data_IF_881576413574
#
_entry.id   IF_881576413574
#
_cell.length_a   1.000
_cell.length_b   1.000
_cell.length_c   1.000
_cell.angle_alpha   90.00
_cell.angle_beta   90.00
_cell.angle_gamma   90.00
#
_symmetry.space_group_name_H-M   'P 1'
#
loop_
_entity.id
_entity.type
_entity.pdbx_description
1 polymer ?
#
# COMPACT_ATOMS: atom_id res chain seq x y z
N UNK A 1 -19.56 25.32 -19.46
CA UNK A 1 -18.32 26.10 -20.30
C UNK A 1 -17.49 26.63 -19.35
N UNK A 2 -16.62 25.83 -19.13
CA UNK A 2 -15.94 26.26 -18.33
C UNK A 2 -15.13 27.70 -17.76
N UNK A 3 -14.94 28.04 -16.27
CA UNK A 3 -14.28 28.70 -15.74
C UNK A 3 -13.97 28.26 -14.33
N UNK A 4 -12.98 27.16 -14.05
CA UNK A 4 -12.06 26.98 -12.66
C UNK A 4 -11.09 26.03 -13.25
N UNK A 5 -9.83 27.45 -13.90
CA UNK A 5 -8.43 26.82 -14.17
C UNK A 5 -7.94 26.82 -13.11
N UNK A 6 -7.78 26.30 -11.39
CA UNK A 6 -6.90 26.07 -10.56
C UNK A 6 -6.80 24.73 -10.96
N UNK A 7 -4.94 25.20 -11.31
CA UNK A 7 -3.93 24.24 -11.14
C UNK A 7 -4.66 23.14 -10.53
N UNK A 8 -4.78 21.37 -11.35
CA UNK A 8 -4.65 20.53 -10.22
C UNK A 8 -3.60 20.01 -9.68
N UNK A 9 -3.25 21.02 -8.58
CA UNK A 9 -2.05 21.14 -7.77
C UNK A 9 -2.44 19.93 -7.13
N UNK A 10 -1.33 18.66 -7.15
CA UNK A 10 -1.39 17.64 -6.45
C UNK A 10 -0.78 17.49 -4.78
N UNK A 11 -1.69 17.06 -3.84
CA UNK A 11 -1.13 17.47 -2.72
C UNK A 11 -0.80 15.97 -2.08
N UNK A 12 0.41 15.92 -1.89
CA UNK A 12 1.39 14.64 -1.19
C UNK A 12 1.47 14.69 0.22
N UNK A 13 1.02 13.77 1.03
CA UNK A 13 0.67 13.75 2.41
C UNK A 13 2.04 12.42 2.52
N UNK A 14 2.89 12.10 3.22
CA UNK A 14 4.06 11.52 3.42
C UNK A 14 3.97 11.34 4.23
N UNK A 15 3.64 10.33 5.13
CA UNK A 15 4.31 9.26 6.47
C UNK A 15 5.06 8.35 6.21
N UNK A 16 6.27 7.65 7.10
CA UNK A 16 7.15 6.61 6.87
C UNK A 16 6.29 5.51 8.20
N UNK A 17 6.48 4.69 7.29
CA UNK A 17 5.79 3.41 8.37
C UNK A 17 6.92 2.88 8.37
N UNK A 18 7.74 2.55 8.09
CA UNK A 18 9.65 2.10 7.74
C UNK A 18 9.25 0.30 8.24
N UNK A 19 8.25 0.17 7.29
CA UNK A 19 7.59 -1.66 7.00
C UNK A 19 7.18 -2.02 8.29
N UNK A 20 6.97 -1.17 9.36
CA UNK A 20 6.00 -1.85 10.52
C UNK A 20 4.63 -1.93 10.31
N UNK A 21 4.05 -2.89 10.72
CA UNK A 21 2.83 -3.46 10.30
C UNK A 21 1.68 -2.37 11.28
N UNK A 22 1.58 -2.23 12.48
CA UNK A 22 1.13 -1.39 13.38
C UNK A 22 0.71 0.05 12.89
N UNK A 23 2.39 0.47 12.41
CA UNK A 23 2.18 2.35 11.61
C UNK A 23 1.31 2.24 10.59
N UNK A 24 1.93 1.19 9.90
CA UNK A 24 1.08 1.04 8.56
C UNK A 24 -0.45 1.37 8.75
N UNK A 25 -0.84 0.13 9.36
CA UNK A 25 -2.64 0.26 9.43
C UNK A 25 -2.87 2.62 10.09
N UNK A 26 -2.15 1.83 11.09
CA UNK A 26 -2.37 3.82 11.51
C UNK A 26 -2.52 5.10 10.61
N UNK A 27 -1.64 4.94 9.57
CA UNK A 27 -0.85 5.53 8.49
C UNK A 27 -2.34 5.78 7.10
N UNK A 28 -2.78 4.62 7.03
CA UNK A 28 -3.30 4.36 6.05
C UNK A 28 -4.64 4.34 6.69
N UNK A 29 -5.44 4.10 7.71
CA UNK A 29 -6.70 4.83 8.61
C UNK A 29 -6.52 6.10 8.15
N UNK A 30 -5.87 7.31 8.84
CA UNK A 30 -5.28 8.25 8.60
C UNK A 30 -6.06 9.11 7.07
N UNK A 31 -5.25 8.39 6.32
CA UNK A 31 -5.01 8.97 5.26
C UNK A 31 -6.37 8.66 4.13
N UNK A 32 -6.59 7.35 4.57
CA UNK A 32 -8.20 6.71 4.19
C UNK A 32 -9.20 7.69 4.38
N UNK A 33 -9.53 7.63 5.73
CA UNK A 33 -10.63 7.91 6.89
C UNK A 33 -10.45 9.28 6.78
N UNK A 34 -9.10 9.85 7.55
CA UNK A 34 -9.24 11.18 8.44
C UNK A 34 -9.28 12.55 7.04
N UNK A 35 -8.07 12.38 6.56
CA UNK A 35 -7.84 12.93 5.03
C UNK A 35 -8.33 12.81 3.86
N UNK A 36 -9.21 11.46 3.54
CA UNK A 36 -9.57 11.43 2.62
C UNK A 36 -9.53 11.69 1.38
N UNK A 37 -8.16 10.89 1.25
CA UNK A 37 -7.46 11.03 0.24
C UNK A 37 -7.66 10.17 -1.27
N UNK A 38 -7.50 10.38 -2.34
CA UNK A 38 -8.40 10.06 -3.49
C UNK A 38 -7.70 8.62 -4.09
N UNK A 39 -5.96 8.58 -3.36
CA UNK A 39 -5.00 7.29 -3.81
C UNK A 39 -3.98 7.44 -2.13
N UNK A 40 -3.91 6.21 -2.13
CA UNK A 40 -3.03 6.34 -1.15
C UNK A 40 -1.16 5.44 -2.06
N UNK A 41 -0.54 6.17 -1.99
CA UNK A 41 0.85 4.75 -2.45
C UNK A 41 1.58 3.78 -1.48
N UNK A 42 1.15 2.84 -1.62
CA UNK A 42 1.02 1.48 -1.00
C UNK A 42 3.13 1.31 -0.30
N UNK A 43 3.29 1.42 0.83
CA UNK A 43 4.93 1.16 0.70
C UNK A 43 5.65 0.08 0.61
N UNK A 44 6.66 0.08 -0.39
CA UNK A 44 6.64 -0.69 -1.02
C UNK A 44 7.92 -2.07 -0.41
N UNK A 45 7.27 -2.25 0.80
CA UNK A 45 7.66 -3.07 1.26
C UNK A 45 7.79 -4.65 1.60
N UNK A 46 9.15 -5.38 1.31
CA UNK A 46 9.38 -6.54 1.26
C UNK A 46 8.18 -7.46 2.39
N UNK A 47 7.75 -8.92 2.08
CA UNK A 47 6.91 -9.55 2.24
C UNK A 47 7.67 -10.62 3.33
N UNK A 48 8.44 -10.71 2.94
CA UNK A 48 9.88 -11.73 3.90
C UNK A 48 10.77 -10.69 4.34
N UNK A 49 10.80 -10.62 5.67
CA UNK A 49 11.15 -10.50 6.09
C UNK A 49 12.34 -11.01 6.87
N UNK A 50 14.25 -10.76 6.89
CA UNK A 50 14.81 -11.71 7.95
C UNK A 50 14.19 -11.39 9.27
N UNK A 51 13.90 -11.94 10.26
CA UNK A 51 13.50 -11.23 11.45
C UNK A 51 14.85 -12.83 12.41
N UNK A 52 15.20 -12.12 13.68
CA UNK A 52 16.03 -12.46 14.75
C UNK A 52 15.24 -13.10 15.73
N UNK A 53 14.34 -14.05 15.23
CA UNK A 53 13.32 -14.43 16.48
C UNK A 53 14.02 -15.92 17.35
N UNK A 54 14.51 -15.59 18.46
CA UNK A 54 15.01 -16.99 19.06
C UNK A 54 16.64 -17.31 18.30
N UNK A 55 17.65 -16.35 18.42
CA UNK A 55 18.88 -16.49 17.65
C UNK A 55 18.91 -17.44 16.49
N UNK A 56 17.92 -17.67 15.68
CA UNK A 56 17.98 -18.02 14.30
C UNK A 56 17.23 -17.40 13.23
N UNK A 57 17.91 -17.64 12.04
CA UNK A 57 18.04 -15.96 10.86
C UNK A 57 16.85 -17.30 10.32
N UNK A 58 15.66 -16.91 10.48
CA UNK A 58 14.69 -17.58 9.30
C UNK A 58 13.91 -16.37 8.88
N UNK A 59 13.85 -16.89 7.54
CA UNK A 59 12.62 -16.27 6.17
C UNK A 59 10.96 -16.61 7.00
N UNK A 60 10.81 -15.64 7.51
CA UNK A 60 9.00 -15.55 7.76
C UNK A 60 8.72 -14.36 6.79
N UNK A 61 7.77 -15.34 6.13
CA UNK A 61 6.97 -14.43 5.27
C UNK A 61 5.72 -14.43 6.05
N UNK A 62 5.61 -13.00 6.13
CA UNK A 62 4.01 -12.80 6.79
C UNK A 62 3.32 -11.32 5.85
N UNK A 63 2.42 -11.17 6.25
CA UNK A 63 1.65 -10.17 5.85
C UNK A 63 2.61 -8.64 5.87
N UNK A 64 2.86 -7.92 4.55
CA UNK A 64 3.74 -6.90 4.25
C UNK A 64 2.68 -5.78 4.94
N UNK A 65 3.16 -4.75 4.80
CA UNK A 65 2.76 -3.26 5.03
C UNK A 65 2.07 -3.01 3.88
N UNK A 66 2.58 -3.31 2.47
CA UNK A 66 1.70 -3.31 1.32
C UNK A 66 0.24 -3.87 1.56
N UNK A 67 0.21 -5.07 2.05
CA UNK A 67 -0.85 -6.24 1.91
C UNK A 67 -1.75 -5.21 2.78
N UNK A 68 -1.37 -5.09 3.80
CA UNK A 68 -2.39 -4.14 5.01
C UNK A 68 -2.86 -2.90 4.07
N UNK A 69 -2.22 -2.20 3.43
CA UNK A 69 -2.70 -0.85 3.23
C UNK A 69 -3.70 -1.72 1.74
N UNK A 70 -3.60 -2.74 1.35
CA UNK A 70 -4.55 -3.42 0.17
C UNK A 70 -5.64 -3.64 0.89
N UNK A 71 -5.76 -4.41 1.94
CA UNK A 71 -6.62 -5.02 2.65
C UNK A 71 -7.81 -3.01 3.01
N UNK A 72 -6.84 -2.38 3.67
CA UNK A 72 -7.82 -1.10 3.84
C UNK A 72 -8.27 -0.28 2.29
N UNK A 73 -7.96 -0.22 1.43
CA UNK A 73 -7.77 0.00 0.44
C UNK A 73 -9.11 -0.84 -0.04
N UNK A 74 -10.02 -1.90 0.04
CA UNK A 74 -11.11 -2.61 -0.22
C UNK A 74 -11.97 -1.79 1.07
N UNK A 75 -11.81 -2.05 2.11
CA UNK A 75 -12.63 -1.46 3.15
C UNK A 75 -13.40 0.24 2.83
N UNK A 76 -12.33 0.77 2.84
CA UNK A 76 -12.27 2.22 2.44
C UNK A 76 -12.75 2.58 1.51
N UNK A 77 -12.61 1.51 0.16
CA UNK A 77 -12.87 2.04 -0.78
C UNK A 77 -12.18 3.19 -1.67
N UNK A 78 -10.66 3.21 -1.25
CA UNK A 78 -9.48 4.00 -1.66
C UNK A 78 -8.74 3.47 -2.31
N UNK A 79 -8.36 3.80 -3.50
CA UNK A 79 -7.57 3.13 -4.45
C UNK A 79 -5.88 3.63 -4.16
N UNK A 80 -5.59 1.66 -3.81
CA UNK A 80 -4.38 1.72 -3.41
C UNK A 80 -2.87 1.50 -4.78
N UNK A 81 -2.38 2.54 -5.12
CA UNK A 81 -0.66 2.48 -6.10
C UNK A 81 0.06 1.83 -5.93
N UNK A 82 0.25 0.38 -5.70
CA UNK A 82 1.41 0.05 -5.34
C UNK A 82 2.67 0.19 -6.45
N UNK A 83 4.03 0.12 -5.74
CA UNK A 83 4.92 0.17 -6.63
C UNK A 83 5.66 0.02 -5.92
N UNK A 84 7.32 -0.03 -6.40
CA UNK A 84 8.44 -0.74 -6.48
C UNK A 84 8.15 -1.94 -6.09
N UNK A 85 8.93 -2.95 -5.16
CA UNK A 85 8.99 -3.94 -5.18
C UNK A 85 7.82 -5.22 -4.58
N UNK A 86 6.28 -4.78 -4.82
CA UNK A 86 5.51 -5.46 -4.92
C UNK A 86 5.03 -5.79 -6.02
N UNK A 87 5.80 -6.92 -6.41
CA UNK A 87 5.70 -8.02 -7.76
C UNK A 87 5.03 -8.87 -7.36
N UNK A 88 4.91 -9.51 -6.44
CA UNK A 88 3.28 -10.13 -5.56
C UNK A 88 2.21 -10.43 -7.08
N UNK A 89 1.85 -11.45 -7.55
CA UNK A 89 0.98 -11.63 -8.37
C UNK A 89 -0.66 -11.59 -7.42
N UNK A 90 -0.32 -11.72 -6.10
CA UNK A 90 -1.66 -11.92 -5.45
C UNK A 90 -2.50 -10.09 -5.10
N UNK A 91 -1.69 -8.81 -5.49
CA UNK A 91 -2.34 -7.88 -5.72
C UNK A 91 -2.96 -7.56 -6.88
N UNK A 92 -2.87 -8.55 -8.20
CA UNK A 92 -3.30 -8.41 -9.56
C UNK A 92 -4.52 -8.94 -9.53
N UNK A 93 -5.25 -9.76 -7.95
CA UNK A 93 -6.58 -10.78 -8.06
C UNK A 93 -7.57 -9.55 -7.46
N UNK A 94 -8.08 -9.04 -8.47
CA UNK A 94 -9.67 -8.22 -8.30
C UNK A 94 -10.25 -8.60 -7.20
N UNK A 95 -10.54 -9.89 -7.48
CA UNK A 95 -11.46 -10.39 -6.26
C UNK A 95 -11.48 -10.04 -4.69
N UNK A 96 -9.69 -9.76 -4.77
CA UNK A 96 -8.94 -9.61 -3.29
C UNK A 96 -8.95 -8.36 -3.11
N UNK A 97 -8.43 -7.35 -3.64
CA UNK A 97 -7.47 -6.38 -3.50
C UNK A 97 -8.47 -5.33 -4.86
N UNK A 98 -9.83 -4.89 -5.16
CA UNK A 98 -10.38 -4.54 -6.38
C UNK A 98 -10.38 -2.68 -6.33
N UNK A 99 -9.33 -2.47 -5.18
CA UNK A 99 -8.88 -0.95 -5.73
C UNK A 99 -7.87 -0.96 -5.20
N UNK A 100 -6.86 -1.95 -5.78
CA UNK A 100 -5.47 -1.36 -5.79
C UNK A 100 -5.02 -1.89 -7.29
N UNK A 101 -3.75 -1.25 -7.25
CA UNK A 101 -3.25 -1.32 -9.07
C UNK A 101 -1.62 -0.69 -8.56
N UNK A 102 -1.24 -1.31 -9.51
CA UNK A 102 0.24 -1.69 -9.40
C UNK A 102 1.07 -0.82 -10.84
N UNK A 103 2.24 0.35 -10.56
CA UNK A 103 2.90 0.18 -11.58
C UNK A 103 3.89 -0.74 -11.95
N UNK A 104 4.42 -1.63 -11.44
CA UNK A 104 5.31 -2.95 -11.85
C UNK A 104 4.55 -4.32 -12.28
N UNK A 105 5.40 -5.08 -13.24
CA UNK A 105 4.52 -6.35 -13.65
C UNK A 105 5.02 -7.19 -12.28
N UNK A 106 3.92 -7.93 -11.77
CA UNK A 106 4.07 -8.96 -11.68
C UNK A 106 5.09 -10.66 -11.42
N UNK A 107 5.74 -11.41 -11.01
CA UNK A 107 6.51 -12.29 -11.51
C UNK A 107 5.81 -13.94 -12.19
N UNK A 108 4.61 -13.39 -12.39
CA UNK A 108 3.94 -14.03 -13.60
C UNK A 108 4.36 -14.17 -15.01
N UNK A 109 4.48 -12.88 -14.93
CA UNK A 109 4.50 -12.06 -16.52
C UNK A 109 5.93 -12.17 -17.09
#
# INVERSE_FOLDING_TARGET
MDTDLTLTLFRFFVNYTECDKSLAVGVAAEFMKNRDVDVVIGPPCPQCQWSEVYNAIRLICAVSAAEIVAHLSTFYKKTMLGWGFLTDSMYDNLGQFPYTTKVVPNSLA
#
